data_IF_152186008703
#
_entry.id   IF_152186008703
#
_cell.length_a   1.000
_cell.length_b   1.000
_cell.length_c   1.000
_cell.angle_alpha   90.00
_cell.angle_beta   90.00
_cell.angle_gamma   90.00
#
_symmetry.space_group_name_H-M   'P 1'
#
loop_
_entity.id
_entity.type
_entity.pdbx_description
1 polymer ?
#
# COMPACT_ATOMS: atom_id res chain seq x y z
N UNK A 1 1.50 -23.22 28.96
CA UNK A 1 0.50 -23.92 28.71
C UNK A 1 -0.83 -23.79 28.33
N UNK A 2 -0.75 -23.54 27.27
CA UNK A 2 -2.63 -23.13 25.91
C UNK A 2 -1.52 -23.60 24.86
N UNK A 3 -1.40 -24.83 24.73
CA UNK A 3 -0.44 -25.06 23.76
C UNK A 3 -1.73 -25.09 22.28
N UNK A 4 -2.56 -26.16 23.52
CA UNK A 4 -3.71 -26.71 22.17
C UNK A 4 -5.02 -25.46 21.79
N UNK A 5 -5.16 -24.53 22.71
CA UNK A 5 -5.75 -23.12 22.36
C UNK A 5 -5.08 -22.51 21.81
N UNK A 6 -3.43 -22.42 21.44
CA UNK A 6 -2.76 -21.89 20.48
C UNK A 6 -2.70 -22.39 18.94
N UNK A 7 -2.68 -24.04 19.22
CA UNK A 7 -3.11 -24.70 17.70
C UNK A 7 -4.32 -24.22 17.26
N UNK A 8 -5.54 -24.23 18.43
CA UNK A 8 -6.70 -23.78 17.42
C UNK A 8 -7.23 -22.09 16.66
N UNK A 9 -6.28 -21.49 16.90
CA UNK A 9 -6.34 -19.97 17.20
C UNK A 9 -5.19 -19.92 15.79
N UNK A 10 -4.26 -20.71 15.93
CA UNK A 10 -3.31 -20.19 14.43
C UNK A 10 -3.95 -21.07 13.55
N UNK A 11 -4.44 -22.57 14.08
CA UNK A 11 -5.29 -22.93 12.25
C UNK A 11 -6.65 -22.13 11.53
N UNK A 12 -7.69 -21.88 13.03
CA UNK A 12 -8.45 -20.55 12.88
C UNK A 12 -8.22 -19.32 11.88
N UNK A 13 -6.78 -18.87 12.38
CA UNK A 13 -6.10 -17.12 11.23
C UNK A 13 -5.55 -17.66 10.39
N UNK A 14 -5.10 -18.57 10.22
CA UNK A 14 -4.42 -19.15 8.83
C UNK A 14 -5.70 -19.67 7.83
N UNK A 15 -6.62 -20.80 8.12
CA UNK A 15 -7.73 -20.48 6.92
C UNK A 15 -8.40 -19.15 7.16
N UNK A 16 -9.05 -18.55 8.18
CA UNK A 16 -9.63 -17.61 8.17
C UNK A 16 -9.00 -16.18 6.57
N UNK A 17 -7.74 -16.25 6.75
CA UNK A 17 -6.80 -15.47 5.63
C UNK A 17 -6.48 -15.61 4.45
N UNK A 18 -6.30 -17.76 4.76
CA UNK A 18 -6.33 -18.30 3.01
C UNK A 18 -7.65 -18.34 2.20
N UNK A 19 -9.13 -18.12 2.56
CA UNK A 19 -10.12 -17.92 2.55
C UNK A 19 -10.56 -16.33 1.89
N UNK A 20 -9.87 -15.45 3.15
CA UNK A 20 -9.86 -13.88 2.38
C UNK A 20 -9.04 -13.99 1.20
N UNK A 21 -8.16 -14.81 0.72
CA UNK A 21 -7.21 -14.43 -0.50
C UNK A 21 -7.43 -15.77 -1.73
N UNK A 22 -9.42 -16.37 -1.09
CA UNK A 22 -9.70 -17.11 -2.61
C UNK A 22 -8.99 -18.45 -2.29
N UNK A 23 -7.94 -19.02 -1.59
CA UNK A 23 -7.26 -20.05 -1.58
C UNK A 23 -8.16 -21.41 -0.53
N UNK A 24 -8.56 -22.59 -0.86
CA UNK A 24 -9.04 -23.63 0.07
C UNK A 24 -7.99 -24.54 -0.76
N UNK A 25 -7.32 -24.94 0.05
CA UNK A 25 -6.37 -26.04 -0.01
C UNK A 25 -7.21 -27.13 1.12
N UNK A 26 -6.98 -28.53 0.44
CA UNK A 26 -7.32 -29.06 1.25
C UNK A 26 -6.56 -29.29 2.42
N UNK A 27 -7.17 -30.55 3.46
CA UNK A 27 -6.54 -30.17 4.59
C UNK A 27 -4.80 -30.94 4.87
N UNK A 28 -4.89 -31.76 4.33
CA UNK A 28 -3.56 -32.62 3.61
C UNK A 28 -2.84 -31.97 3.33
N UNK A 29 -3.12 -31.16 2.42
CA UNK A 29 -2.23 -30.04 1.51
C UNK A 29 -1.76 -29.12 1.85
N UNK A 30 -2.23 -28.79 2.97
CA UNK A 30 -1.93 -27.20 4.07
C UNK A 30 -1.13 -27.58 5.01
N UNK A 31 -0.99 -29.61 6.00
CA UNK A 31 -0.08 -29.71 6.82
C UNK A 31 0.97 -30.32 6.33
N UNK A 32 1.01 -30.62 4.53
CA UNK A 32 2.50 -30.94 3.87
C UNK A 32 3.05 -29.83 3.64
N UNK A 33 2.06 -28.43 3.66
CA UNK A 33 3.38 -27.30 2.91
C UNK A 33 3.59 -26.52 4.45
N UNK A 34 3.17 -26.91 5.47
CA UNK A 34 3.77 -26.44 6.96
C UNK A 34 4.76 -27.39 7.41
N UNK A 35 4.52 -28.89 7.30
CA UNK A 35 5.76 -29.85 7.36
C UNK A 35 7.03 -29.30 7.01
N UNK A 36 7.06 -28.94 5.71
CA UNK A 36 8.24 -28.21 4.63
C UNK A 36 8.51 -26.87 5.22
N UNK A 37 7.70 -26.06 5.80
CA UNK A 37 8.30 -24.77 6.31
C UNK A 37 8.93 -25.11 7.80
N UNK A 38 7.76 -25.47 8.67
CA UNK A 38 8.43 -25.79 9.68
C UNK A 38 10.17 -26.01 10.22
N UNK A 39 10.87 -26.76 9.47
CA UNK A 39 12.23 -26.59 9.62
C UNK A 39 12.85 -25.14 10.20
N UNK A 40 12.00 -24.42 9.17
CA UNK A 40 12.69 -22.99 9.22
C UNK A 40 12.69 -22.18 10.35
N UNK A 41 11.90 -22.43 11.49
CA UNK A 41 11.04 -22.19 12.40
C UNK A 41 10.92 -22.76 13.32
N UNK A 42 12.13 -23.68 13.59
CA UNK A 42 12.15 -25.03 14.64
C UNK A 42 10.64 -25.39 15.04
N UNK A 43 9.83 -25.76 14.31
CA UNK A 43 8.64 -26.53 14.17
C UNK A 43 9.00 -27.49 13.57
N UNK A 44 8.41 -29.23 13.79
CA UNK A 44 9.05 -30.19 13.84
C UNK A 44 8.09 -31.10 12.80
N UNK A 45 6.54 -30.17 13.24
CA UNK A 45 5.36 -30.49 12.87
C UNK A 45 4.25 -29.51 12.67
N UNK A 46 3.57 -30.08 11.54
CA UNK A 46 2.56 -29.02 11.52
C UNK A 46 1.32 -28.28 12.33
N UNK A 47 1.40 -29.03 13.21
CA UNK A 47 0.96 -28.61 15.01
C UNK A 47 1.80 -27.95 15.56
N UNK A 48 3.28 -27.52 15.57
CA UNK A 48 3.93 -27.06 16.24
C UNK A 48 4.15 -25.48 15.46
N UNK A 49 3.62 -25.35 14.08
CA UNK A 49 3.28 -24.78 13.57
C UNK A 49 2.06 -23.72 13.28
N UNK A 50 1.26 -24.52 13.46
CA UNK A 50 -0.17 -23.87 14.11
C UNK A 50 -0.07 -23.12 15.47
N UNK A 51 0.72 -24.00 16.62
CA UNK A 51 0.90 -23.17 17.56
C UNK A 51 1.58 -21.89 17.35
N UNK A 52 2.81 -21.70 16.71
CA UNK A 52 3.81 -20.88 16.45
C UNK A 52 3.28 -19.52 15.60
N UNK A 53 1.89 -20.35 14.79
CA UNK A 53 1.36 -18.38 14.52
C UNK A 53 -0.16 -18.58 15.35
N UNK A 54 -0.72 -18.91 16.03
CA UNK A 54 -1.88 -18.78 17.32
C UNK A 54 -0.97 -17.78 18.33
N UNK A 55 0.62 -18.15 18.97
CA UNK A 55 1.41 -17.27 19.70
C UNK A 55 1.56 -15.95 18.91
N UNK A 56 1.97 -16.31 17.54
CA UNK A 56 2.21 -14.84 17.18
C UNK A 56 3.86 -15.33 17.34
N UNK A 57 4.31 -16.33 17.09
CA UNK A 57 6.00 -16.63 16.58
C UNK A 57 6.14 -16.78 15.53
N UNK A 58 5.67 -17.49 14.66
CA UNK A 58 5.34 -17.32 13.07
C UNK A 58 4.10 -16.49 12.61
N UNK A 59 4.27 -15.51 12.07
CA UNK A 59 3.23 -14.37 11.07
C UNK A 59 3.07 -15.60 10.33
N UNK A 60 1.24 -15.00 9.71
CA UNK A 60 0.38 -16.21 9.47
C UNK A 60 1.35 -15.30 7.36
N UNK A 61 1.08 -14.08 7.29
CA UNK A 61 1.38 -13.51 6.03
C UNK A 61 3.29 -14.62 5.48
N UNK A 62 4.12 -15.03 6.19
CA UNK A 62 5.28 -15.98 6.01
C UNK A 62 5.05 -17.08 5.49
N UNK A 63 3.58 -17.74 6.14
CA UNK A 63 3.27 -18.87 5.26
C UNK A 63 1.99 -18.74 3.79
N UNK A 64 1.58 -17.94 4.46
CA UNK A 64 0.41 -18.27 3.09
C UNK A 64 1.06 -17.79 1.70
N UNK A 65 2.08 -16.93 1.13
CA UNK A 65 3.10 -17.38 0.01
C UNK A 65 3.30 -18.84 -0.50
N UNK A 66 4.17 -19.36 0.67
CA UNK A 66 4.03 -21.05 0.16
C UNK A 66 2.98 -21.56 -0.19
N UNK A 67 1.93 -21.53 0.74
CA UNK A 67 0.64 -22.19 0.50
C UNK A 67 -0.02 -22.41 -1.04
N UNK A 68 -0.06 -20.67 -1.22
CA UNK A 68 -0.88 -20.11 -2.21
C UNK A 68 0.12 -20.79 -3.79
N UNK A 69 1.69 -20.94 -3.29
CA UNK A 69 2.16 -21.21 -4.52
C UNK A 69 2.32 -22.94 -4.60
N UNK A 70 1.81 -23.81 -3.91
CA UNK A 70 1.43 -25.45 -4.10
C UNK A 70 0.10 -25.58 -4.48
N UNK A 71 -1.11 -24.64 -4.30
CA UNK A 71 -2.27 -24.77 -4.66
C UNK A 71 -2.55 -24.02 -5.72
N UNK A 72 -1.57 -23.07 -6.37
CA UNK A 72 -1.90 -23.06 -7.73
C UNK A 72 -1.09 -23.41 -8.61
N UNK A 73 -0.11 -25.01 -8.40
CA UNK A 73 0.33 -25.86 -9.03
C UNK A 73 -0.62 -26.81 -9.41
N UNK A 74 -1.52 -27.33 -8.20
CA UNK A 74 -2.10 -28.20 -8.68
C UNK A 74 -3.42 -27.85 -9.04
N UNK A 75 -4.33 -26.64 -9.03
CA UNK A 75 -5.28 -25.73 -9.48
C UNK A 75 -4.79 -25.03 -10.94
N UNK A 76 -3.75 -25.67 -11.54
CA UNK A 76 -3.54 -24.81 -12.90
C UNK A 76 -4.06 -26.02 -13.70
N UNK A 77 -5.32 -26.22 -13.96
CA UNK A 77 -6.07 -26.77 -14.95
C UNK A 77 -5.70 -26.28 -16.32
N UNK A 78 -5.17 -27.01 -17.20
CA UNK A 78 -4.91 -26.15 -18.35
C UNK A 78 -5.93 -25.61 -18.97
N UNK A 79 -5.13 -24.28 -19.14
CA UNK A 79 -6.15 -23.12 -20.22
C UNK A 79 -6.03 -23.83 -21.43
N UNK A 80 -6.12 -23.02 -22.47
CA UNK A 80 -5.54 -23.51 -23.74
C UNK A 80 -4.50 -22.77 -24.53
N UNK A 81 -3.20 -23.24 -25.04
CA UNK A 81 -2.67 -22.51 -25.27
C UNK A 81 -3.09 -21.32 -26.49
N UNK A 82 -2.78 -20.19 -25.70
CA UNK A 82 -2.67 -18.76 -26.70
C UNK A 82 -1.06 -18.50 -26.95
N UNK A 83 -0.58 -18.33 -27.54
CA UNK A 83 0.54 -17.99 -28.67
C UNK A 83 1.17 -16.72 -27.93
N UNK A 84 2.60 -17.62 -27.57
CA UNK A 84 3.65 -16.74 -26.51
C UNK A 84 3.78 -15.47 -27.45
N UNK A 85 3.15 -14.66 -26.72
CA UNK A 85 4.07 -13.06 -26.24
C UNK A 85 5.24 -13.45 -25.72
N UNK A 86 6.38 -12.85 -25.94
CA UNK A 86 7.54 -13.31 -25.16
C UNK A 86 7.78 -12.89 -23.85
N UNK A 87 8.46 -13.40 -22.88
CA UNK A 87 8.09 -14.08 -21.70
C UNK A 87 7.91 -12.29 -20.69
N UNK A 88 7.28 -12.11 -19.64
CA UNK A 88 6.85 -11.05 -18.78
C UNK A 88 8.80 -10.86 -18.53
N UNK A 89 8.85 -9.74 -18.30
CA UNK A 89 10.06 -9.61 -17.83
C UNK A 89 9.84 -9.30 -16.10
N UNK A 90 10.95 -9.21 -15.73
CA UNK A 90 11.44 -9.93 -14.13
C UNK A 90 10.05 -9.22 -12.78
N UNK A 91 10.17 -10.32 -12.29
CA UNK A 91 9.04 -10.27 -11.04
C UNK A 91 8.48 -8.74 -10.67
N UNK A 92 7.49 -8.51 -10.87
CA UNK A 92 6.56 -7.45 -10.88
C UNK A 92 6.91 -6.84 -9.15
N UNK A 93 8.02 -6.06 -10.09
CA UNK A 93 8.51 -4.98 -8.59
C UNK A 93 6.98 -3.62 -8.21
N UNK A 94 6.59 -4.04 -7.02
CA UNK A 94 5.10 -3.43 -6.66
C UNK A 94 5.45 -2.13 -6.51
N UNK A 95 4.75 -1.30 -7.88
CA UNK A 95 4.31 -0.15 -7.93
C UNK A 95 5.85 1.08 -8.14
N UNK A 96 7.27 0.36 -8.05
CA UNK A 96 8.36 1.47 -7.70
C UNK A 96 8.58 1.88 -6.47
N UNK A 97 8.32 0.48 -5.28
CA UNK A 97 8.51 0.56 -4.24
C UNK A 97 9.30 -0.85 -4.03
N UNK A 98 10.27 -0.78 -3.06
CA UNK A 98 11.03 -2.16 -2.26
C UNK A 98 10.61 -1.82 -0.49
N UNK A 99 10.50 -2.98 -0.11
CA UNK A 99 9.94 -3.23 1.36
C UNK A 99 11.30 -4.54 2.16
N UNK A 100 11.78 -3.37 2.99
CA UNK A 100 12.69 -4.11 3.31
C UNK A 100 12.32 -5.30 3.94
N UNK A 101 13.37 -6.64 3.68
CA UNK A 101 12.99 -7.67 4.51
C UNK A 101 11.86 -8.65 3.83
N UNK A 102 11.36 -7.76 2.69
CA UNK A 102 10.38 -8.64 2.14
C UNK A 102 10.25 -8.82 0.61
N UNK A 103 10.71 -9.67 0.39
CA UNK A 103 10.64 -10.00 -1.10
C UNK A 103 8.65 -10.18 -1.68
N UNK A 104 8.16 -9.39 -2.81
CA UNK A 104 7.06 -9.78 -3.28
C UNK A 104 5.80 -9.66 -2.74
N UNK A 105 6.22 -8.74 -2.20
CA UNK A 105 4.75 -8.10 -1.23
C UNK A 105 3.62 -7.00 -1.73
N UNK A 106 2.48 -7.21 -1.67
CA UNK A 106 1.27 -6.39 -2.35
C UNK A 106 1.48 -4.66 -1.84
N UNK A 107 1.93 -3.81 -2.39
CA UNK A 107 2.39 -2.71 -2.08
C UNK A 107 0.90 -1.30 -2.48
N UNK A 108 0.39 -0.65 -1.39
CA UNK A 108 -0.64 0.25 -1.66
C UNK A 108 -0.22 1.62 -1.53
N UNK A 109 -0.25 2.47 -2.10
CA UNK A 109 -0.54 3.74 -1.77
C UNK A 109 -1.67 4.15 -0.87
N UNK A 110 -1.07 4.62 0.62
CA UNK A 110 -2.50 5.16 1.34
C UNK A 110 -3.06 6.61 0.46
N UNK A 111 -4.28 6.32 0.98
CA UNK A 111 -5.28 7.54 0.46
C UNK A 111 -5.37 8.88 1.01
N UNK A 112 -4.86 8.95 2.30
CA UNK A 112 -4.41 10.05 3.63
C UNK A 112 -2.98 11.05 2.83
N UNK A 113 -2.04 10.21 2.23
CA UNK A 113 -1.27 11.16 2.12
C UNK A 113 -0.47 11.16 0.76
N UNK A 114 -1.29 10.14 -0.22
CA UNK A 114 -0.24 10.41 -1.34
C UNK A 114 1.02 10.47 -1.37
N UNK A 115 1.60 8.85 -1.28
CA UNK A 115 3.13 9.33 -1.41
C UNK A 115 3.59 9.33 -2.81
N UNK A 116 4.10 10.46 -3.59
CA UNK A 116 4.83 10.28 -4.66
C UNK A 116 6.22 10.22 -4.37
N UNK A 117 6.91 9.44 -5.94
CA UNK A 117 8.57 9.24 -5.90
C UNK A 117 9.20 10.20 -5.30
N UNK A 118 10.30 10.48 -4.79
CA UNK A 118 10.74 11.30 -4.37
C UNK A 118 10.47 12.08 -2.72
N UNK A 119 9.29 11.05 -2.62
CA UNK A 119 8.93 11.51 -1.12
C UNK A 119 9.82 10.05 0.09
N UNK A 120 10.19 10.65 1.14
CA UNK A 120 10.06 9.81 2.57
C UNK A 120 9.34 9.27 3.02
N UNK A 121 9.33 7.57 2.73
CA UNK A 121 8.39 7.04 3.09
C UNK A 121 8.27 5.74 3.83
N UNK A 122 7.17 5.41 4.36
CA UNK A 122 7.20 4.06 5.67
C UNK A 122 6.24 3.26 5.28
N UNK A 123 6.11 1.97 5.65
CA UNK A 123 4.94 0.82 5.27
C UNK A 123 4.72 0.53 6.64
N UNK A 124 3.19 0.40 6.47
CA UNK A 124 2.81 -0.42 7.65
C UNK A 124 2.38 -2.23 7.26
N UNK A 125 2.62 -2.75 7.62
CA UNK A 125 2.11 -4.06 7.34
C UNK A 125 0.63 -4.37 7.83
N UNK A 126 -0.36 -4.66 6.74
CA UNK A 126 -2.07 -4.72 6.82
C UNK A 126 -2.42 -5.89 7.45
N UNK A 127 -3.56 -6.05 8.02
CA UNK A 127 -3.72 -7.41 8.49
C UNK A 127 -4.39 -8.47 7.17
N UNK A 128 -4.67 -8.28 6.50
CA UNK A 128 -4.94 -8.58 5.18
C UNK A 128 -3.77 -8.60 4.15
N UNK A 129 -2.62 -9.10 4.24
CA UNK A 129 -1.66 -8.82 3.41
C UNK A 129 -1.78 -7.66 2.29
N UNK A 130 -0.34 -7.08 2.75
CA UNK A 130 0.40 -5.91 2.09
C UNK A 130 0.31 -4.68 2.81
N UNK A 131 1.19 -4.40 2.26
CA UNK A 131 1.90 -3.04 3.15
C UNK A 131 0.97 -1.57 2.51
N UNK A 132 0.72 -1.08 3.68
CA UNK A 132 0.13 0.34 3.30
C UNK A 132 1.52 1.50 3.39
N UNK A 133 1.70 2.06 2.46
CA UNK A 133 2.72 3.00 1.53
C UNK A 133 2.02 4.47 2.55
N UNK A 134 2.74 5.10 3.47
CA UNK A 134 2.47 6.40 4.13
C UNK A 134 4.10 6.82 3.56
N UNK A 135 3.57 8.10 4.02
CA UNK A 135 4.77 9.52 3.82
C UNK A 135 5.40 9.88 5.70
N UNK A 136 6.33 9.70 5.65
CA UNK A 136 7.09 9.80 7.35
C UNK A 136 6.34 10.68 7.76
N UNK A 137 5.88 11.77 7.26
CA UNK A 137 5.14 12.86 7.95
C UNK A 137 3.74 12.91 8.01
N UNK A 138 2.96 11.87 7.41
CA UNK A 138 1.27 11.69 7.27
C UNK A 138 1.16 11.80 8.69
N UNK A 139 -0.21 12.26 9.15
CA UNK A 139 -0.96 12.91 10.53
C UNK A 139 -1.18 11.35 11.24
N UNK A 140 -1.38 10.11 9.82
CA UNK A 140 -1.52 9.19 10.73
C UNK A 140 -0.33 8.18 11.00
N UNK A 141 0.40 8.46 10.82
CA UNK A 141 2.19 8.01 10.79
C UNK A 141 2.44 8.55 12.52
N UNK A 142 2.75 7.52 13.27
CA UNK A 142 3.48 7.87 14.72
C UNK A 142 4.31 8.70 14.36
N UNK A 143 4.82 9.69 15.30
CA UNK A 143 6.13 10.04 15.27
C UNK A 143 7.12 9.59 15.53
N UNK A 144 6.72 8.99 17.14
CA UNK A 144 7.73 7.59 17.35
C UNK A 144 6.63 6.29 17.65
N UNK A 145 8.01 5.78 16.69
CA UNK A 145 7.42 4.40 16.05
C UNK A 145 7.40 2.98 17.15
N UNK A 146 8.24 2.91 18.19
CA UNK A 146 8.51 2.87 19.35
C UNK A 146 7.57 2.43 20.30
N UNK A 147 6.91 3.96 20.36
CA UNK A 147 5.52 4.35 21.49
C UNK A 147 4.17 3.63 20.48
N UNK A 148 4.60 4.08 19.35
CA UNK A 148 3.06 3.14 18.67
C UNK A 148 2.04 1.67 18.78
N UNK A 149 1.10 1.80 18.33
CA UNK A 149 0.43 0.38 18.86
C UNK A 149 1.01 -0.48 17.81
N UNK A 150 1.59 -1.76 17.48
CA UNK A 150 1.88 -2.49 17.34
C UNK A 150 3.38 -2.02 16.38
N UNK A 151 4.56 -1.56 16.77
CA UNK A 151 5.49 -1.26 16.38
C UNK A 151 6.22 -1.84 15.38
N UNK A 152 6.24 -3.33 15.58
CA UNK A 152 6.73 -4.53 14.93
C UNK A 152 5.98 -4.47 13.27
N UNK A 153 4.80 -3.89 13.09
CA UNK A 153 4.16 -4.10 12.03
C UNK A 153 4.35 -2.75 11.10
N UNK A 154 5.05 -1.61 11.61
CA UNK A 154 5.81 -0.32 11.01
C UNK A 154 7.75 -1.24 10.36
N UNK A 155 7.60 -0.68 8.99
CA UNK A 155 8.46 -1.04 8.03
C UNK A 155 9.09 -0.64 7.47
N UNK A 156 10.25 0.09 7.35
CA UNK A 156 10.98 0.43 6.38
C UNK A 156 10.88 0.27 4.87
N UNK A 157 10.74 1.05 3.83
CA UNK A 157 10.48 0.99 2.70
C UNK A 157 11.33 2.12 2.17
N UNK A 158 11.23 2.07 0.65
CA UNK A 158 11.87 3.42 0.52
C UNK A 158 11.70 3.39 -1.50
N UNK A 159 11.48 4.34 -2.43
CA UNK A 159 11.91 4.43 -3.57
C UNK A 159 12.42 3.24 -4.60
N UNK A 160 11.95 2.51 -5.31
CA UNK A 160 12.92 1.98 -6.39
C UNK A 160 13.28 2.57 -7.37
N UNK A 161 14.86 2.72 -7.91
CA UNK A 161 15.34 3.60 -8.55
C UNK A 161 14.83 3.84 -10.05
N UNK A 162 14.06 2.98 -10.55
CA UNK A 162 13.00 2.65 -11.42
C UNK A 162 11.78 2.70 -11.39
N UNK A 163 10.80 3.80 -11.22
CA UNK A 163 9.44 3.79 -11.07
C UNK A 163 8.84 3.89 -12.33
N UNK A 164 8.22 2.75 -12.90
CA UNK A 164 7.83 2.03 -14.27
C UNK A 164 5.94 3.06 -14.33
N UNK A 165 5.14 4.01 -13.51
CA UNK A 165 4.33 4.31 -12.95
C UNK A 165 4.97 5.90 -14.12
N UNK A 166 3.80 6.08 -15.08
CA UNK A 166 4.35 7.10 -15.66
C UNK A 166 3.40 8.27 -14.79
N UNK A 167 2.49 8.28 -13.80
CA UNK A 167 1.02 9.35 -13.26
C UNK A 167 1.08 8.57 -11.90
N UNK A 168 0.70 9.28 -11.01
CA UNK A 168 0.24 9.29 -9.49
C UNK A 168 -0.68 10.36 -9.20
N UNK A 169 -1.76 9.99 -8.71
CA UNK A 169 -2.81 10.63 -7.79
C UNK A 169 -2.26 11.03 -6.68
N UNK A 170 -2.24 12.30 -6.39
CA UNK A 170 -2.61 13.64 -5.71
C UNK A 170 -3.19 14.69 -5.62
N UNK A 171 -3.36 14.48 -4.31
CA UNK A 171 -4.32 15.84 -3.84
C UNK A 171 -3.58 17.21 -3.30
N UNK A 172 -4.39 18.15 -3.49
CA UNK A 172 -4.17 19.24 -3.07
C UNK A 172 -4.93 20.21 -2.47
N UNK A 173 -4.56 21.17 -1.34
CA UNK A 173 -5.97 21.88 -0.31
C UNK A 173 -5.03 23.17 -0.44
N UNK A 174 -6.10 23.77 -1.47
CA UNK A 174 -6.40 25.38 -1.55
C UNK A 174 -6.86 26.22 -1.04
N UNK A 175 -6.60 27.03 0.16
CA UNK A 175 -6.96 28.25 0.84
C UNK A 175 -7.06 29.38 -0.14
N UNK A 176 -7.84 30.20 -0.63
CA UNK A 176 -7.96 31.29 -0.85
C UNK A 176 -9.03 32.56 -0.59
N UNK A 177 -9.11 33.74 -0.65
CA UNK A 177 -10.04 34.44 -0.77
C UNK A 177 -11.46 34.36 -1.74
N UNK A 178 -12.44 33.76 -1.83
CA UNK A 178 -13.40 33.79 -2.43
C UNK A 178 -14.14 34.91 -3.25
N UNK A 179 -13.41 34.86 -4.38
CA UNK A 179 -13.31 35.78 -5.57
C UNK A 179 -13.94 35.28 -6.84
N UNK A 180 -15.25 35.45 -7.42
CA UNK A 180 -15.83 35.60 -8.99
C UNK A 180 -14.15 35.14 -9.89
N UNK A 181 -14.17 34.26 -10.45
CA UNK A 181 -13.27 33.41 -11.43
C UNK A 181 -12.14 33.04 -10.39
N UNK A 182 -12.00 32.41 -9.26
CA UNK A 182 -11.24 31.68 -8.68
C UNK A 182 -10.65 30.31 -9.30
N UNK A 183 -12.07 29.53 -9.52
CA UNK A 183 -12.09 28.11 -9.70
C UNK A 183 -11.47 28.12 -11.29
N UNK A 184 -11.34 29.19 -12.32
CA UNK A 184 -11.49 29.14 -13.58
C UNK A 184 -9.74 29.36 -13.46
N UNK A 185 -9.42 30.43 -12.82
CA UNK A 185 -7.97 30.58 -12.66
C UNK A 185 -6.70 29.17 -12.54
N UNK A 186 -7.65 28.46 -11.37
CA UNK A 186 -6.99 27.36 -10.97
C UNK A 186 -6.74 26.50 -12.25
N UNK A 187 -8.17 26.12 -12.59
CA UNK A 187 -8.31 24.98 -13.58
C UNK A 187 -7.29 25.46 -14.88
N UNK A 188 -7.54 26.90 -14.96
CA UNK A 188 -6.53 26.99 -16.02
C UNK A 188 -4.83 27.14 -16.12
N UNK A 189 -4.45 27.37 -14.49
CA UNK A 189 -3.24 26.93 -14.39
C UNK A 189 -2.79 25.43 -14.52
N UNK A 190 -3.73 24.60 -13.97
CA UNK A 190 -3.49 23.28 -14.36
C UNK A 190 -3.09 22.46 -15.70
N UNK A 191 -4.11 23.25 -16.48
CA UNK A 191 -4.30 23.12 -18.09
C UNK A 191 -3.13 23.49 -18.55
N UNK A 192 -2.55 24.72 -18.09
CA UNK A 192 -1.25 24.99 -18.51
C UNK A 192 -0.05 24.29 -18.35
N UNK A 193 -0.32 23.53 -17.08
CA UNK A 193 0.80 22.71 -16.42
C UNK A 193 0.62 21.14 -17.00
N UNK A 194 -0.16 21.22 -18.36
CA UNK A 194 -0.77 19.53 -19.07
C UNK A 194 -0.93 18.93 -17.96
N UNK A 195 -1.76 18.61 -16.90
CA UNK A 195 -2.31 18.21 -15.69
C UNK A 195 -3.93 17.64 -15.73
N UNK A 196 -3.74 16.33 -15.61
CA UNK A 196 -5.15 15.67 -15.58
C UNK A 196 -5.62 16.22 -14.27
N UNK A 197 -7.27 16.54 -14.18
CA UNK A 197 -7.78 16.63 -12.90
C UNK A 197 -9.01 15.65 -12.80
N UNK A 198 -8.72 14.60 -11.97
CA UNK A 198 -9.52 13.68 -11.57
C UNK A 198 -11.01 14.23 -10.34
N UNK A 199 -10.29 15.42 -9.37
CA UNK A 199 -11.73 15.80 -8.80
C UNK A 199 -11.44 16.91 -8.28
N UNK A 200 -12.12 18.08 -8.71
CA UNK A 200 -12.16 19.47 -7.85
C UNK A 200 -13.33 19.98 -6.74
N UNK A 201 -13.10 19.99 -5.92
CA UNK A 201 -14.43 19.88 -5.12
C UNK A 201 -13.92 21.21 -4.16
N UNK A 202 -14.84 22.75 -4.47
CA UNK A 202 -14.41 23.69 -3.67
C UNK A 202 -16.14 24.06 -2.55
N UNK A 203 -15.37 24.70 -1.42
CA UNK A 203 -16.49 25.04 -0.64
C UNK A 203 -16.46 26.29 0.13
N UNK A 204 -16.98 27.20 0.36
CA UNK A 204 -17.21 28.10 1.38
C UNK A 204 -16.98 27.54 2.72
N UNK A 205 -16.02 28.57 3.62
CA UNK A 205 -15.65 28.62 4.92
C UNK A 205 -16.59 29.68 5.70
N UNK A 206 -17.00 29.30 6.57
CA UNK A 206 -18.09 30.51 8.04
C UNK A 206 -17.25 32.13 7.62
N UNK A 207 -15.79 32.01 7.24
CA UNK A 207 -15.06 32.51 7.50
C UNK A 207 -15.25 33.79 6.68
N UNK A 208 -15.52 33.21 5.10
CA UNK A 208 -15.84 33.79 4.04
C UNK A 208 -14.61 33.24 2.83
N UNK A 209 -13.71 32.39 3.58
CA UNK A 209 -12.59 31.93 2.61
C UNK A 209 -13.06 30.51 1.93
N UNK A 210 -12.46 30.36 0.59
CA UNK A 210 -12.46 29.50 -0.35
C UNK A 210 -11.32 28.45 0.01
N UNK A 211 -12.08 26.91 0.51
CA UNK A 211 -11.55 26.10 0.84
C UNK A 211 -11.40 25.00 -0.74
N UNK A 212 -10.48 24.40 -1.57
CA UNK A 212 -10.87 24.11 -2.38
C UNK A 212 -9.98 22.69 -2.58
N UNK A 213 -10.20 21.57 -2.83
CA UNK A 213 -9.78 20.22 -2.86
C UNK A 213 -10.07 19.92 -4.19
N UNK A 214 -8.32 19.63 -4.77
CA UNK A 214 -8.17 19.14 -6.27
C UNK A 214 -7.12 17.78 -5.96
N UNK A 215 -7.40 16.89 -6.67
CA UNK A 215 -6.75 15.90 -7.09
C UNK A 215 -6.60 15.24 -8.53
N UNK A 216 -5.66 15.64 -8.86
CA UNK A 216 -4.56 15.51 -10.16
C UNK A 216 -3.19 14.56 -10.06
N UNK A 217 -3.25 14.26 -11.53
CA UNK A 217 -2.09 13.11 -11.79
C UNK A 217 -0.35 14.40 -11.99
N UNK A 218 0.56 13.78 -11.44
CA UNK A 218 1.20 14.18 -11.09
C UNK A 218 2.46 12.74 -11.69
N UNK A 219 3.71 13.05 -11.77
CA UNK A 219 5.08 11.93 -11.71
C UNK A 219 5.60 11.92 -10.81
N UNK A 220 6.17 12.90 -10.00
CA UNK A 220 7.30 12.98 -8.69
C UNK A 220 7.03 14.54 -7.57
N UNK A 221 7.42 14.18 -6.97
CA UNK A 221 7.70 15.40 -6.07
C UNK A 221 7.88 16.73 -6.47
N UNK A 222 8.70 17.07 -6.88
CA UNK A 222 9.25 17.73 -8.15
C UNK A 222 8.63 18.97 -9.10
N UNK A 223 7.86 18.07 -9.63
CA UNK A 223 6.79 18.48 -10.16
C UNK A 223 5.88 18.77 -9.37
N UNK A 224 5.11 17.87 -8.77
CA UNK A 224 4.19 18.47 -7.35
C UNK A 224 4.89 20.08 -6.95
N UNK A 225 5.77 20.00 -6.58
CA UNK A 225 6.67 21.48 -6.13
C UNK A 225 6.27 22.57 -6.86
N UNK A 226 6.47 22.02 -8.47
CA UNK A 226 5.78 23.53 -9.33
C UNK A 226 4.91 23.70 -9.42
N UNK A 227 3.80 22.80 -9.32
CA UNK A 227 2.38 22.88 -9.16
C UNK A 227 2.08 24.18 -8.15
N UNK A 228 2.53 23.20 -7.03
CA UNK A 228 1.96 24.14 -5.43
C UNK A 228 2.47 25.87 -6.23
N UNK A 229 4.01 26.04 -6.55
CA UNK A 229 4.76 27.46 -6.61
C UNK A 229 4.10 28.15 -7.74
N UNK A 230 2.95 27.57 -8.91
CA UNK A 230 2.14 28.20 -9.69
C UNK A 230 0.95 28.77 -9.02
N UNK A 231 0.01 27.38 -8.49
CA UNK A 231 -0.93 27.98 -7.89
C UNK A 231 -0.90 28.87 -6.61
N UNK A 232 0.23 28.71 -6.08
CA UNK A 232 0.48 30.15 -4.95
C UNK A 232 0.92 31.16 -5.65
N UNK A 233 0.67 31.38 -6.45
CA UNK A 233 1.09 33.26 -7.45
C UNK A 233 -0.53 33.22 -7.80
N UNK A 234 -1.30 32.49 -8.07
CA UNK A 234 -2.93 32.77 -8.31
C UNK A 234 -3.29 34.25 -7.38
N UNK A 235 -3.72 35.45 -7.65
CA UNK A 235 -3.64 36.30 -6.67
C UNK A 235 -5.76 35.60 -6.03
N UNK A 236 -5.21 36.17 -4.69
CA UNK A 236 -6.08 35.63 -4.12
C UNK A 236 -6.22 34.45 -3.25
N UNK A 237 -5.07 33.53 -3.98
CA UNK A 237 -4.25 32.07 -2.94
C UNK A 237 -3.62 32.51 -1.28
N UNK A 238 -3.92 32.11 -0.75
CA UNK A 238 -3.35 31.90 0.72
C UNK A 238 -2.57 31.17 1.02
N UNK A 239 -3.02 30.07 0.93
CA UNK A 239 -2.28 28.68 0.84
C UNK A 239 -2.69 27.54 0.00
N UNK A 240 -1.11 26.54 -0.43
CA UNK A 240 -1.38 25.56 -1.19
C UNK A 240 -0.91 24.37 -0.68
N UNK A 241 -1.31 23.32 0.30
CA UNK A 241 -0.41 22.20 0.48
C UNK A 241 -1.09 20.90 0.17
N UNK A 242 0.01 19.85 0.04
CA UNK A 242 -0.65 18.23 0.22
C UNK A 242 -0.58 17.99 1.34
N UNK A 243 -1.78 17.39 1.79
CA UNK A 243 -2.04 16.93 3.21
C UNK A 243 -1.02 15.59 3.37
#
# INVERSE_FOLDING_TARGET
>A
ERRDENIAEGNADLNSELRRNGIEPEEDELNRVLEKLGPRHNCPTAEDMYAAIGYGGVPVWKVIPKVREVWQKKHRAAAPAVPRIPAPSAPKRSAGVVVEGMDNCLVKFARCCNPLPGDEIIGFITRGFGVSIHKRNCSNVPRDLSAAPEPERWVRVHWAGSVREEEFKATLEIVGEDRPGLLADITQQVFNLHLFIHSLNSRETKDGRAVISATISVRNIDQMKNVIARLSKIDGILSVRRP
#
